data_IF_419193935638
#
_entry.id   IF_419193935638
#
_cell.length_a   1.000
_cell.length_b   1.000
_cell.length_c   1.000
_cell.angle_alpha   90.00
_cell.angle_beta   90.00
_cell.angle_gamma   90.00
#
_symmetry.space_group_name_H-M   'P 1'
#
loop_
_entity.id
_entity.type
_entity.pdbx_description
1 polymer ?
#
# COMPACT_ATOMS: atom_id res chain seq x y z
N UNK A 1 3.46 36.56 -1.35
CA UNK A 1 2.72 35.63 -0.40
C UNK A 1 1.60 34.85 -1.00
N UNK A 2 2.28 33.82 -1.60
CA UNK A 2 1.28 32.70 -2.42
C UNK A 2 0.30 31.67 -1.56
N UNK A 3 -1.08 32.06 -2.08
CA UNK A 3 -2.09 31.42 -1.33
C UNK A 3 -2.45 29.98 -1.52
N UNK A 4 -1.71 29.13 -1.19
CA UNK A 4 -1.94 27.97 -1.98
C UNK A 4 -3.16 27.24 -1.24
N UNK A 5 -3.77 27.15 -3.07
CA UNK A 5 -5.07 26.78 -3.20
C UNK A 5 -5.20 25.04 -2.33
N UNK A 6 -6.20 24.89 -1.46
CA UNK A 6 -6.85 23.55 -0.96
C UNK A 6 -7.57 22.66 -1.68
N UNK A 7 -6.53 22.09 -2.54
CA UNK A 7 -7.35 21.17 -3.75
C UNK A 7 -6.71 19.66 -3.50
N UNK A 8 -5.73 19.15 -2.75
CA UNK A 8 -5.22 17.83 -3.28
C UNK A 8 -4.51 16.78 -1.69
N UNK A 9 -5.98 16.73 -1.28
CA UNK A 9 -5.82 16.47 0.42
C UNK A 9 -7.12 15.23 0.04
N UNK A 10 -6.19 13.99 0.24
CA UNK A 10 -6.92 12.53 -0.31
C UNK A 10 -7.91 12.85 0.69
N UNK A 11 -9.12 12.08 0.73
CA UNK A 11 -9.95 11.81 1.32
C UNK A 11 -10.43 11.99 2.55
N UNK A 12 -9.46 11.38 3.71
CA UNK A 12 -9.09 11.26 4.70
C UNK A 12 -7.86 11.75 5.41
N UNK A 13 -7.05 12.74 4.55
CA UNK A 13 -5.85 13.36 5.16
C UNK A 13 -5.90 14.64 6.12
N UNK A 14 -7.29 14.85 5.96
CA UNK A 14 -8.16 15.73 7.13
C UNK A 14 -8.06 15.44 8.52
N UNK A 15 -7.99 14.39 8.50
CA UNK A 15 -7.46 13.47 10.02
C UNK A 15 -6.34 13.90 10.63
N UNK A 16 -5.36 14.03 9.81
CA UNK A 16 -4.21 14.48 10.22
C UNK A 16 -4.00 16.07 10.93
N UNK A 17 -4.99 16.59 10.62
CA UNK A 17 -5.30 17.78 11.42
C UNK A 17 -5.54 17.66 12.54
N UNK A 18 -5.82 16.55 13.22
CA UNK A 18 -6.01 16.05 14.52
C UNK A 18 -4.56 15.40 15.36
N UNK A 19 -3.80 16.27 16.34
CA UNK A 19 -2.18 15.87 16.41
C UNK A 19 -2.13 14.60 17.14
N UNK A 20 -3.03 13.53 17.77
CA UNK A 20 -2.89 12.55 17.67
C UNK A 20 -2.54 11.64 16.96
N UNK A 21 -3.62 11.54 15.63
CA UNK A 21 -4.17 10.78 14.52
C UNK A 21 -2.09 11.49 13.61
N UNK A 22 -2.27 12.79 14.03
CA UNK A 22 -0.61 12.78 12.83
C UNK A 22 0.80 12.26 14.12
N UNK A 23 0.45 12.05 14.97
CA UNK A 23 1.81 11.74 15.39
C UNK A 23 1.32 9.83 15.38
N UNK A 24 0.17 9.21 15.59
CA UNK A 24 0.10 7.89 14.84
C UNK A 24 0.51 7.95 13.77
N UNK A 25 0.00 8.14 12.51
CA UNK A 25 0.48 8.18 11.21
C UNK A 25 2.34 8.40 11.20
N UNK A 26 2.50 9.75 11.30
CA UNK A 26 4.27 9.61 11.30
C UNK A 26 4.94 8.44 12.10
N UNK A 27 4.61 8.24 13.08
CA UNK A 27 4.73 6.82 13.85
C UNK A 27 5.18 5.33 12.88
N UNK A 28 4.06 5.33 11.84
CA UNK A 28 4.12 4.45 11.03
C UNK A 28 4.58 4.48 9.56
N UNK A 29 4.62 5.56 9.23
CA UNK A 29 4.83 5.78 7.93
C UNK A 29 6.96 6.28 8.39
N UNK A 30 7.53 6.40 9.35
CA UNK A 30 8.78 6.08 9.80
C UNK A 30 9.33 4.10 8.96
N UNK A 31 8.20 3.09 9.57
CA UNK A 31 8.26 1.80 9.20
C UNK A 31 8.06 1.95 7.32
N UNK A 32 7.07 2.27 6.54
CA UNK A 32 6.25 2.67 5.39
C UNK A 32 5.41 3.68 5.28
N UNK A 33 5.80 4.20 4.76
CA UNK A 33 4.46 5.73 4.30
C UNK A 33 3.43 4.64 3.44
N UNK A 34 3.48 4.16 2.83
CA UNK A 34 2.29 2.94 2.03
C UNK A 34 1.37 2.34 3.13
N UNK A 35 1.82 2.17 3.96
CA UNK A 35 1.19 1.04 5.35
C UNK A 35 0.41 2.26 6.17
N UNK A 36 1.09 3.64 6.50
CA UNK A 36 0.61 4.93 7.35
C UNK A 36 -0.67 5.42 5.99
N UNK A 37 -0.70 5.68 4.58
CA UNK A 37 -1.59 6.26 4.36
C UNK A 37 -2.65 4.77 3.99
N UNK A 38 -3.13 3.82 4.22
CA UNK A 38 -3.46 2.81 3.62
C UNK A 38 -4.49 2.73 5.40
N UNK A 39 -3.57 2.87 6.58
CA UNK A 39 -4.29 3.06 8.08
C UNK A 39 -4.82 4.28 7.86
N UNK A 40 -4.50 5.23 7.75
CA UNK A 40 -5.40 6.81 7.62
C UNK A 40 -6.84 6.44 6.68
N UNK A 41 -6.39 5.64 5.55
CA UNK A 41 -8.02 5.83 4.67
C UNK A 41 -8.14 4.60 5.63
N UNK A 42 -8.19 3.75 6.01
CA UNK A 42 -8.83 2.33 6.88
C UNK A 42 -9.88 3.00 7.85
N UNK A 43 -8.81 4.04 8.72
CA UNK A 43 -10.16 4.75 10.12
C UNK A 43 -10.70 5.69 9.62
N UNK A 44 -10.35 6.33 8.39
CA UNK A 44 -11.44 7.49 7.79
C UNK A 44 -12.47 6.92 7.73
N UNK A 45 -12.07 5.50 6.50
CA UNK A 45 -14.01 4.61 6.38
C UNK A 45 -14.43 4.30 6.92
N UNK A 46 -13.99 3.89 8.27
CA UNK A 46 -14.60 3.36 9.70
C UNK A 46 -14.82 4.50 10.66
N UNK A 47 -14.64 5.61 10.53
CA UNK A 47 -15.09 6.67 11.13
C UNK A 47 -16.45 7.51 10.31
N UNK A 48 -16.39 7.36 8.98
CA UNK A 48 -17.12 7.59 8.30
C UNK A 48 -18.68 6.48 7.95
N UNK A 49 -18.15 5.32 8.36
CA UNK A 49 -19.50 4.61 8.48
C UNK A 49 -20.00 4.18 9.65
N UNK A 50 -19.09 4.90 10.61
CA UNK A 50 -19.58 4.51 11.62
C UNK A 50 -20.87 6.23 12.67
N UNK A 51 -19.80 7.16 12.00
CA UNK A 51 -20.52 8.78 11.83
C UNK A 51 -19.52 9.03 13.45
N UNK A 52 -18.51 8.34 13.44
CA UNK A 52 -17.75 9.14 14.59
C UNK A 52 -16.54 9.59 14.29
N UNK A 53 -15.38 9.85 15.50
CA UNK A 53 -14.27 10.28 14.96
C UNK A 53 -13.33 9.75 15.73
N UNK A 54 -11.85 9.82 15.06
CA UNK A 54 -10.96 8.49 15.67
C UNK A 54 -10.47 8.92 17.21
N UNK A 55 -11.18 9.88 17.57
CA UNK A 55 -10.79 9.83 19.02
C UNK A 55 -12.14 9.58 20.07
N UNK A 56 -13.43 9.91 19.68
CA UNK A 56 -14.26 9.06 20.57
C UNK A 56 -14.14 7.54 19.84
N UNK A 57 -13.70 6.76 19.00
CA UNK A 57 -13.59 5.80 18.73
C UNK A 57 -12.50 5.47 19.95
N UNK A 58 -11.63 5.86 20.00
CA UNK A 58 -10.28 5.52 21.14
C UNK A 58 -11.01 5.56 22.68
N UNK A 59 -11.92 6.97 22.64
CA UNK A 59 -12.04 6.94 24.44
C UNK A 59 -13.51 5.94 24.58
N UNK A 60 -13.88 5.16 23.87
CA UNK A 60 -14.91 4.39 24.09
C UNK A 60 -14.30 2.50 24.31
N UNK A 61 -12.89 2.69 23.68
CA UNK A 61 -11.86 1.30 24.47
C UNK A 61 -11.09 1.93 25.56
N UNK A 62 -11.00 3.10 25.52
CA UNK A 62 -10.40 3.69 27.04
C UNK A 62 -11.77 3.30 28.17
N UNK A 63 -12.35 4.06 27.97
CA UNK A 63 -13.72 3.48 28.95
C UNK A 63 -13.88 2.10 29.34
N UNK A 64 -14.25 1.41 28.27
CA UNK A 64 -14.30 -0.25 28.43
C UNK A 64 -13.93 -1.12 27.25
N UNK A 65 -12.93 -1.44 27.24
CA UNK A 65 -12.42 -2.22 25.95
C UNK A 65 -13.09 -3.75 25.39
N UNK A 66 -14.26 -3.36 26.22
CA UNK A 66 -15.61 -4.81 25.62
C UNK A 66 -16.59 -3.91 24.64
N UNK A 67 -16.30 -2.32 25.30
CA UNK A 67 -17.38 -1.95 24.20
C UNK A 67 -16.82 -1.61 22.78
N UNK A 68 -15.54 -1.53 22.93
CA UNK A 68 -15.26 -1.04 20.93
C UNK A 68 -14.73 -2.64 20.42
N UNK A 69 -14.78 -4.01 21.63
CA UNK A 69 -14.93 -5.02 20.55
C UNK A 69 -15.69 -5.49 20.16
N UNK A 70 -16.71 -5.17 20.94
CA UNK A 70 -18.62 -5.20 20.46
C UNK A 70 -18.71 -4.40 19.27
N UNK A 71 -17.73 -3.29 19.10
CA UNK A 71 -18.12 -2.31 18.21
C UNK A 71 -17.70 -3.01 16.11
N UNK A 72 -16.32 -3.48 16.93
CA UNK A 72 -15.46 -4.05 15.68
C UNK A 72 -16.22 -5.49 15.50
N UNK A 73 -16.59 -6.55 15.92
CA UNK A 73 -17.33 -7.97 15.45
C UNK A 73 -18.95 -6.94 14.65
N UNK A 74 -19.01 -6.10 15.78
CA UNK A 74 -20.51 -5.48 14.45
C UNK A 74 -20.34 -5.00 13.13
N UNK A 75 -18.96 -4.04 13.53
CA UNK A 75 -18.52 -3.75 12.26
C UNK A 75 -18.25 -4.94 10.95
N UNK A 76 -17.32 -5.90 11.59
CA UNK A 76 -17.07 -7.30 10.63
C UNK A 76 -18.40 -7.61 10.33
N UNK A 77 -19.48 -7.56 10.60
CA UNK A 77 -20.92 -8.47 10.18
C UNK A 77 -21.47 -7.06 9.18
N UNK A 78 -21.12 -6.06 9.74
CA UNK A 78 -21.88 -4.75 8.19
C UNK A 78 -20.69 -4.88 7.14
N UNK A 79 -19.24 -5.17 6.85
CA UNK A 79 -19.13 -5.36 6.19
C UNK A 79 -18.81 -6.73 5.43
N UNK A 80 -19.15 -7.82 5.88
CA UNK A 80 -19.53 -9.06 5.36
C UNK A 80 -20.90 -9.13 4.87
N UNK A 81 -21.95 -8.60 5.53
CA UNK A 81 -23.23 -8.21 4.73
C UNK A 81 -22.87 -7.62 3.52
N UNK A 82 -22.39 -6.42 3.35
CA UNK A 82 -22.17 -5.68 2.34
C UNK A 82 -21.61 -6.06 1.41
N UNK A 83 -20.78 -7.36 1.26
CA UNK A 83 -19.96 -8.27 0.21
C UNK A 83 -18.44 -7.79 0.26
N UNK A 84 -17.84 -7.61 1.24
CA UNK A 84 -16.79 -7.10 0.84
C UNK A 84 -15.42 -7.51 0.97
N UNK A 85 -14.36 -7.55 0.48
CA UNK A 85 -13.44 -8.95 0.16
C UNK A 85 -12.98 -9.54 1.74
N UNK A 86 -12.97 -10.67 2.25
CA UNK A 86 -12.25 -11.02 3.75
C UNK A 86 -11.43 -10.59 3.86
N UNK A 87 -9.51 -9.95 2.87
CA UNK A 87 -8.68 -9.69 2.98
C UNK A 87 -8.39 -8.06 3.05
N UNK A 88 -10.08 -7.20 2.97
CA UNK A 88 -9.96 -5.90 2.94
C UNK A 88 -10.64 -5.42 3.90
N UNK A 89 -11.29 -6.37 4.59
CA UNK A 89 -12.10 -6.55 6.27
C UNK A 89 -10.73 -6.39 7.48
N UNK A 90 -10.01 -7.42 6.80
CA UNK A 90 -9.12 -7.77 7.77
C UNK A 90 -7.73 -6.42 7.82
N UNK A 91 -7.74 -6.50 6.56
CA UNK A 91 -6.68 -4.58 6.46
C UNK A 91 -7.24 -3.53 7.19
N UNK A 92 -8.80 -3.20 7.36
CA UNK A 92 -9.51 -2.21 8.10
C UNK A 92 -9.10 -2.81 9.49
N UNK A 93 -9.42 -3.72 9.54
CA UNK A 93 -8.94 -4.29 11.40
C UNK A 93 -7.43 -3.98 11.92
N UNK A 94 -6.64 -4.47 11.20
CA UNK A 94 -5.08 -3.57 11.20
C UNK A 94 -5.37 -2.55 11.88
N UNK A 95 -6.06 -1.49 11.17
CA UNK A 95 -5.58 -0.15 11.03
C UNK A 95 -6.46 0.17 12.26
N UNK A 96 -7.22 -0.19 12.72
CA UNK A 96 -8.08 -0.41 13.78
C UNK A 96 -7.71 -0.39 14.97
N UNK A 97 -6.96 -1.75 14.91
CA UNK A 97 -6.28 -2.34 16.24
C UNK A 97 -4.99 -1.39 16.53
N UNK A 98 -4.82 -1.00 15.47
CA UNK A 98 -3.15 -0.20 15.22
C UNK A 98 -3.53 1.25 15.71
N UNK A 99 -4.72 1.74 15.69
CA UNK A 99 -5.46 3.16 16.42
C UNK A 99 -5.47 2.49 17.70
N UNK A 100 -6.06 1.96 18.02
CA UNK A 100 -6.60 1.43 19.67
C UNK A 100 -5.75 1.12 20.61
N UNK A 101 -3.76 0.31 19.73
CA UNK A 101 -3.09 0.17 20.70
C UNK A 101 -2.29 1.68 20.94
N UNK A 102 -2.46 2.27 19.58
CA UNK A 102 -1.54 3.58 20.24
C UNK A 102 -2.20 4.49 20.93
N UNK A 103 -3.39 3.91 21.26
CA UNK A 103 -4.30 4.99 22.63
C UNK A 103 -4.57 4.09 23.92
N UNK A 104 -2.98 2.90 23.89
CA UNK A 104 -3.27 2.34 25.19
C UNK A 104 -4.63 1.33 25.00
N UNK A 105 -5.25 1.23 24.18
CA UNK A 105 -6.62 0.29 24.23
C UNK A 105 -5.90 -1.28 23.70
N UNK A 106 -5.70 -2.58 24.36
CA UNK A 106 -5.29 -3.44 23.93
C UNK A 106 -6.53 -4.46 23.61
N UNK A 107 -6.93 -4.97 22.68
CA UNK A 107 -8.29 -5.68 22.65
C UNK A 107 -7.86 -6.78 23.16
N UNK A 108 -8.94 -7.74 24.02
CA UNK A 108 -8.57 -9.40 24.05
C UNK A 108 -9.00 -10.20 23.41
N UNK A 109 -9.86 -10.30 22.57
CA UNK A 109 -11.24 -11.25 21.58
C UNK A 109 -10.57 -11.10 20.56
N UNK A 110 -10.06 -12.28 20.38
CA UNK A 110 -10.14 -12.89 18.91
C UNK A 110 -11.08 -12.70 17.50
N UNK A 111 -10.62 -11.64 16.79
CA UNK A 111 -11.83 -11.01 15.80
C UNK A 111 -11.28 -12.21 14.51
N UNK A 112 -12.29 -13.14 14.19
CA UNK A 112 -12.07 -14.22 13.11
C UNK A 112 -12.74 -13.69 11.79
N UNK A 113 -11.80 -13.47 10.69
CA UNK A 113 -13.19 -13.30 9.64
C UNK A 113 -12.36 -14.60 8.53
N UNK A 114 -13.32 -14.84 8.00
CA UNK A 114 -13.14 -16.29 7.37
C UNK A 114 -12.55 -16.55 5.70
N UNK A 115 -11.88 -16.73 5.26
CA UNK A 115 -10.98 -16.51 4.08
C UNK A 115 -10.19 -15.04 3.91
N UNK A 116 -9.65 -14.69 4.62
CA UNK A 116 -8.84 -13.38 4.66
C UNK A 116 -7.64 -13.52 4.19
N UNK A 117 -6.91 -14.53 4.13
CA UNK A 117 -5.86 -15.42 3.30
C UNK A 117 -6.00 -15.41 2.08
N UNK A 118 -7.51 -15.58 1.42
CA UNK A 118 -7.70 -16.21 0.19
C UNK A 118 -7.51 -15.28 -0.61
N UNK A 119 -6.77 -15.34 -1.91
CA UNK A 119 -6.91 -13.96 -2.82
C UNK A 119 -8.32 -14.28 -3.48
N UNK A 120 -9.18 -13.86 -3.18
CA UNK A 120 -10.56 -14.05 -4.02
C UNK A 120 -10.51 -13.16 -5.24
N UNK A 121 -10.22 -11.94 -5.07
CA UNK A 121 -10.17 -11.38 -6.61
C UNK A 121 -9.05 -11.76 -7.71
N UNK A 122 -8.26 -12.46 -7.26
CA UNK A 122 -6.84 -13.35 -8.24
C UNK A 122 -7.48 -14.86 -8.88
N UNK A 123 -8.68 -15.07 -8.30
CA UNK A 123 -9.11 -16.40 -8.31
C UNK A 123 -9.41 -16.37 -10.37
N UNK A 124 -10.12 -15.17 -10.81
CA UNK A 124 -9.89 -15.56 -12.31
C UNK A 124 -8.62 -14.76 -13.15
N UNK A 125 -7.30 -14.39 -12.77
CA UNK A 125 -6.55 -13.76 -13.30
C UNK A 125 -5.54 -14.57 -13.92
N UNK A 126 -5.55 -14.31 -15.33
CA UNK A 126 -4.80 -15.14 -16.16
C UNK A 126 -3.23 -14.79 -16.16
N UNK A 127 -2.00 -14.68 -16.55
CA UNK A 127 -0.65 -15.32 -16.68
C UNK A 127 -0.93 -14.57 -18.80
N UNK A 128 -0.34 -13.96 -19.00
CA UNK A 128 -0.28 -13.52 -20.30
C UNK A 128 0.10 -14.39 -21.01
N UNK A 129 0.11 -14.99 -22.42
CA UNK A 129 1.01 -15.55 -22.83
C UNK A 129 2.25 -14.90 -23.81
N UNK A 130 2.77 -15.38 -24.25
CA UNK A 130 3.82 -14.80 -25.15
C UNK A 130 3.28 -13.75 -25.88
N UNK A 131 2.46 -14.20 -26.91
CA UNK A 131 1.13 -13.79 -27.72
C UNK A 131 0.89 -12.38 -27.33
N UNK A 132 0.12 -12.22 -26.36
CA UNK A 132 -0.83 -11.88 -25.82
C UNK A 132 0.32 -10.62 -25.14
N UNK A 133 1.45 -10.73 -24.60
CA UNK A 133 2.47 -9.83 -24.23
C UNK A 133 3.20 -8.93 -24.87
N UNK A 134 3.27 -9.83 -26.51
CA UNK A 134 3.65 -9.28 -27.72
C UNK A 134 2.51 -7.85 -28.14
N UNK A 135 1.33 -8.59 -28.06
CA UNK A 135 0.31 -7.57 -28.17
C UNK A 135 0.56 -6.18 -27.31
N UNK A 136 0.68 -6.15 -26.36
CA UNK A 136 0.61 -5.13 -25.17
C UNK A 136 2.44 -4.16 -25.36
N UNK A 137 3.17 -5.26 -25.72
CA UNK A 137 4.19 -4.42 -25.99
C UNK A 137 4.10 -3.47 -27.36
N UNK A 138 3.70 -3.99 -28.61
CA UNK A 138 3.36 -3.13 -29.94
C UNK A 138 2.47 -1.98 -29.61
N UNK A 139 1.75 -2.43 -28.91
CA UNK A 139 0.50 -1.29 -28.64
C UNK A 139 1.27 -0.17 -27.38
N UNK A 140 2.39 -0.33 -26.84
CA UNK A 140 2.87 0.48 -26.32
C UNK A 140 3.70 1.50 -26.81
N UNK A 141 4.09 3.19 -26.38
CA UNK A 141 4.79 4.01 -26.50
C UNK A 141 6.38 3.17 -25.71
N UNK A 142 7.75 3.97 -26.92
CA UNK A 142 8.81 3.32 -26.01
C UNK A 142 9.20 3.21 -24.67
N UNK A 143 8.80 4.61 -23.68
CA UNK A 143 8.84 4.31 -22.25
C UNK A 143 8.08 3.22 -21.84
N UNK A 144 7.41 3.14 -21.97
CA UNK A 144 6.38 2.15 -21.50
C UNK A 144 6.59 0.54 -21.41
N UNK A 145 7.18 0.54 -22.81
CA UNK A 145 7.51 -1.13 -23.54
C UNK A 145 8.76 -1.45 -22.56
N UNK A 146 9.80 -0.45 -22.26
CA UNK A 146 10.86 -0.51 -20.75
C UNK A 146 10.53 -1.09 -20.13
N UNK A 147 9.34 0.00 -19.21
CA UNK A 147 8.68 -0.76 -17.85
C UNK A 147 8.37 -2.22 -17.90
N UNK A 148 7.30 -2.47 -19.40
CA UNK A 148 6.58 -3.42 -19.86
C UNK A 148 7.89 -4.74 -19.37
N UNK A 149 8.67 -4.43 -20.13
CA UNK A 149 9.90 -5.14 -19.89
C UNK A 149 10.47 -5.52 -19.02
N UNK A 150 10.74 -5.15 -18.14
CA UNK A 150 11.35 -5.16 -16.32
C UNK A 150 10.83 -6.00 -15.88
N UNK A 151 9.04 -5.26 -15.64
CA UNK A 151 8.55 -6.62 -15.05
C UNK A 151 7.95 -7.68 -15.73
N UNK A 152 7.97 -7.89 -16.96
CA UNK A 152 7.65 -9.11 -17.28
C UNK A 152 9.08 -9.88 -17.91
N UNK A 153 10.25 -9.11 -17.94
CA UNK A 153 11.08 -10.20 -18.43
C UNK A 153 12.26 -10.27 -17.42
N UNK A 154 12.16 -9.10 -16.71
CA UNK A 154 13.38 -9.73 -15.25
C UNK A 154 12.52 -9.29 -13.75
N UNK A 155 11.46 -9.70 -13.86
CA UNK A 155 10.51 -9.75 -12.92
C UNK A 155 10.75 -8.82 -11.92
N UNK A 156 10.90 -7.66 -12.01
CA UNK A 156 10.44 -6.21 -11.75
C UNK A 156 9.30 -5.68 -10.53
N UNK A 157 9.40 -5.19 -9.62
CA UNK A 157 8.07 -4.75 -9.27
C UNK A 157 8.09 -3.28 -9.72
N UNK A 158 7.11 -3.14 -9.97
CA UNK A 158 6.32 -1.60 -10.76
C UNK A 158 7.48 -0.55 -9.31
N UNK A 159 7.28 -0.71 -8.12
CA UNK A 159 7.87 0.21 -6.89
C UNK A 159 9.26 0.37 -7.27
N UNK A 160 9.92 -0.83 -7.95
CA UNK A 160 11.37 -0.63 -8.14
C UNK A 160 11.59 0.03 -9.05
N UNK A 161 10.66 0.54 -10.50
CA UNK A 161 10.92 1.20 -11.56
C UNK A 161 10.71 2.70 -10.54
N UNK A 162 9.69 2.97 -9.82
CA UNK A 162 9.61 4.17 -9.36
C UNK A 162 8.95 3.75 -7.99
N UNK A 163 9.71 4.59 -7.04
CA UNK A 163 9.40 4.49 -5.35
C UNK A 163 7.52 5.16 -5.31
N UNK A 164 7.20 4.72 -4.21
CA UNK A 164 5.77 5.39 -3.52
C UNK A 164 6.18 6.97 -4.03
N UNK A 165 6.83 7.85 -3.74
CA UNK A 165 6.63 9.35 -3.88
C UNK A 165 7.33 9.30 -5.13
N UNK A 166 7.69 8.56 -6.54
CA UNK A 166 7.85 8.98 -7.43
C UNK A 166 9.32 9.80 -7.29
N UNK A 167 10.01 9.48 -6.29
CA UNK A 167 11.48 10.83 -6.27
C UNK A 167 12.40 9.87 -6.49
N UNK A 168 12.61 8.53 -6.91
CA UNK A 168 13.46 7.84 -6.70
C UNK A 168 12.97 6.43 -7.64
N UNK A 169 13.87 5.48 -8.48
CA UNK A 169 13.76 4.54 -9.05
C UNK A 169 14.73 3.52 -9.46
N UNK A 170 14.44 2.66 -10.47
CA UNK A 170 15.42 2.00 -11.03
C UNK A 170 16.53 3.05 -12.18
N UNK A 171 17.73 3.00 -11.97
CA UNK A 171 18.63 3.87 -12.59
C UNK A 171 19.38 2.69 -13.82
N UNK A 172 20.31 3.51 -14.59
CA UNK A 172 20.23 3.11 -16.15
C UNK A 172 21.92 2.37 -14.93
N UNK A 173 22.74 3.09 -13.96
CA UNK A 173 23.85 2.83 -13.44
C UNK A 173 23.16 1.33 -12.65
N UNK A 174 21.99 1.00 -12.41
CA UNK A 174 22.02 -0.52 -11.71
C UNK A 174 21.44 -1.29 -12.40
N UNK A 175 21.91 -1.30 -13.71
CA UNK A 175 21.68 -2.53 -14.95
C UNK A 175 23.46 -2.27 -14.90
N UNK A 176 23.98 -3.73 -14.48
CA UNK A 176 25.57 -3.52 -14.08
C UNK A 176 26.47 -4.40 -15.76
N UNK A 177 25.92 -5.10 -16.13
CA UNK A 177 26.78 -5.32 -17.37
C UNK A 177 26.28 -4.61 -18.88
N UNK A 178 25.40 -3.46 -18.71
CA UNK A 178 25.16 -2.31 -19.48
C UNK A 178 26.39 -0.99 -19.85
N UNK A 179 26.76 -1.03 -20.81
CA UNK A 179 27.68 0.34 -21.22
C UNK A 179 27.19 1.01 -22.40
N UNK A 180 27.33 1.98 -22.26
CA UNK A 180 26.78 3.42 -23.53
C UNK A 180 28.59 3.88 -24.05
N UNK A 181 28.55 3.97 -25.11
CA UNK A 181 29.25 4.17 -25.60
C UNK A 181 28.99 4.95 -27.45
N UNK A 182 29.38 6.05 -27.52
CA UNK A 182 28.91 7.23 -28.85
C UNK A 182 27.60 7.25 -29.00
N UNK A 183 26.41 6.81 -27.96
CA UNK A 183 25.19 6.89 -28.19
C UNK A 183 24.12 5.86 -28.24
N UNK A 184 25.22 4.59 -28.57
CA UNK A 184 24.84 2.90 -28.38
C UNK A 184 25.06 2.31 -27.12
N UNK A 185 24.31 1.06 -26.85
CA UNK A 185 24.08 0.51 -25.61
C UNK A 185 24.60 -0.79 -25.99
N UNK A 186 25.33 -1.08 -24.91
CA UNK A 186 26.19 -2.18 -24.85
C UNK A 186 26.18 -2.90 -24.36
N UNK A 187 25.89 -4.50 -23.97
CA UNK A 187 25.74 -5.49 -23.18
C UNK A 187 27.00 -6.49 -22.79
N UNK A 188 28.21 -5.97 -21.72
CA UNK A 188 29.19 -7.03 -21.38
C UNK A 188 28.56 -8.47 -21.63
N UNK A 189 27.48 -9.02 -20.59
CA UNK A 189 26.74 -10.00 -20.52
C UNK A 189 25.46 -10.24 -20.57
N UNK A 190 25.06 -10.99 -20.98
CA UNK A 190 23.49 -11.73 -21.77
C UNK A 190 22.76 -12.74 -20.94
N UNK A 191 22.08 -13.07 -20.16
CA UNK A 191 21.13 -11.59 -19.58
C UNK A 191 21.91 -11.07 -18.28
N UNK A 192 21.64 -8.89 -18.72
CA UNK A 192 22.24 -8.27 -18.02
C UNK A 192 21.99 -8.46 -16.36
N UNK A 193 22.35 -8.20 -15.32
CA UNK A 193 22.40 -8.24 -13.69
C UNK A 193 21.84 -7.24 -13.43
N UNK A 194 20.23 -7.04 -12.82
CA UNK A 194 20.11 -5.74 -12.33
C UNK A 194 20.26 -5.29 -11.18
N UNK A 195 20.74 -4.55 -10.42
CA UNK A 195 20.50 -4.20 -8.66
C UNK A 195 19.86 -3.92 -8.62
N UNK A 196 18.52 -3.88 -7.59
CA UNK A 196 17.52 -3.58 -6.75
C UNK A 196 18.49 -2.93 -5.34
N UNK A 197 18.83 -1.59 -5.15
CA UNK A 197 19.45 -0.91 -4.27
C UNK A 197 17.99 -1.33 -2.97
N UNK A 198 19.00 -1.12 -1.95
CA UNK A 198 18.22 -1.83 -0.59
C UNK A 198 16.61 -0.35 0.07
N UNK A 199 16.96 1.01 -0.77
CA UNK A 199 15.60 1.94 -0.60
C UNK A 199 14.72 1.54 -1.30
N UNK A 200 14.90 0.43 -2.35
CA UNK A 200 13.91 0.02 -3.38
C UNK A 200 13.26 -1.20 -3.03
N UNK A 201 14.25 -2.29 -2.32
CA UNK A 201 13.68 -3.44 -1.83
C UNK A 201 12.88 -3.74 -1.51
N UNK A 202 11.70 -4.61 -0.79
CA UNK A 202 10.99 -5.04 -0.20
C UNK A 202 11.82 -5.41 0.72
N UNK A 203 13.13 -6.44 1.05
CA UNK A 203 13.23 -6.91 1.95
C UNK A 203 14.45 -5.96 2.83
N UNK A 204 14.82 -4.84 2.32
CA UNK A 204 15.56 -3.66 2.84
C UNK A 204 17.07 -3.98 2.81
N UNK A 205 17.53 -5.14 1.72
CA UNK A 205 18.51 -5.80 1.58
C UNK A 205 18.49 -6.03 -0.13
N UNK A 206 19.85 -6.16 -0.75
CA UNK A 206 19.85 -6.79 -2.03
C UNK A 206 19.82 -7.91 -2.24
#
# INVERSE_FOLDING_TARGET
MLKVTRKDWGRHRRLLQDPDVKRWYDNIARGSVVTADVRLRRLGVYCENTKTIPKEFAEIGIKNVRDAEDLLLDYVSFLEKKGYAPSYIEDILKALRSWLSFNYVKLVRKIKIKNADIPVTLENEEIPSKSKLGDVLNSAPARERVSISFMALAGIRPEVLGNYHGNDGLKISDIKDMELKDGDVFFERIPAKITVRSALSKAGHQ
#
